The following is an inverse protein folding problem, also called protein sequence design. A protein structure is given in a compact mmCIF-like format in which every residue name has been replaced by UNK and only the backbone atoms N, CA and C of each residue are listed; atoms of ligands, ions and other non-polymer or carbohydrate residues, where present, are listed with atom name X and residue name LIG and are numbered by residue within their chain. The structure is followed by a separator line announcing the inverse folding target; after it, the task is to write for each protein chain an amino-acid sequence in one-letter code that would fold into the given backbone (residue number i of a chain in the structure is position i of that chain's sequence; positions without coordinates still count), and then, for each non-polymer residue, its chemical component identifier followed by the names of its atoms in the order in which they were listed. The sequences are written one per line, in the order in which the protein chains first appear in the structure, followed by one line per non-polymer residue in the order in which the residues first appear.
data_IF_559113211080
#
_entry.id   IF_559113211080
#
_cell.length_a   1.000
_cell.length_b   1.000
_cell.length_c   1.000
_cell.angle_alpha   90.00
_cell.angle_beta   90.00
_cell.angle_gamma   90.00
#
_symmetry.space_group_name_H-M   'P 1'
#
loop_
_entity.id
_entity.type
_entity.pdbx_description
1 polymer ?
#
# COMPACT_ATOMS: atom_id res chain seq x y z
N UNK A 1 32.16 4.64 -61.51
CA UNK A 1 32.10 4.53 -60.56
C UNK A 1 30.80 5.36 -59.67
N UNK A 2 29.25 4.85 -59.80
CA UNK A 2 28.41 5.65 -59.14
C UNK A 2 28.43 4.64 -57.48
N UNK A 3 28.36 6.34 -56.77
CA UNK A 3 28.14 5.63 -55.05
C UNK A 3 26.86 5.81 -54.88
N UNK A 4 26.50 4.39 -54.48
CA UNK A 4 24.90 4.69 -53.74
C UNK A 4 24.80 5.13 -52.41
N UNK A 5 24.67 6.42 -52.11
CA UNK A 5 23.77 6.52 -50.94
C UNK A 5 22.83 6.15 -50.09
N UNK A 6 23.08 5.10 -48.86
CA UNK A 6 21.90 4.54 -48.61
C UNK A 6 21.39 5.71 -47.05
N UNK A 7 20.33 6.16 -47.14
CA UNK A 7 19.70 7.07 -46.02
C UNK A 7 18.81 6.12 -44.82
N UNK A 8 19.53 5.97 -43.75
CA UNK A 8 18.85 5.24 -42.58
C UNK A 8 17.55 5.79 -41.81
N UNK A 9 16.37 5.47 -42.14
CA UNK A 9 15.76 6.55 -41.23
C UNK A 9 15.91 6.30 -39.57
N UNK A 10 16.16 7.30 -38.95
CA UNK A 10 16.41 7.49 -37.67
C UNK A 10 15.18 7.15 -37.55
N UNK A 11 15.10 6.52 -35.83
CA UNK A 11 14.12 6.42 -35.19
C UNK A 11 13.66 7.74 -34.24
N UNK A 12 12.91 8.50 -34.52
CA UNK A 12 12.06 9.00 -32.94
C UNK A 12 11.55 8.52 -32.22
N UNK A 13 12.31 8.55 -31.24
CA UNK A 13 11.65 8.27 -29.94
C UNK A 13 10.25 8.77 -29.59
N UNK A 14 9.37 9.01 -29.98
CA UNK A 14 8.03 9.53 -29.32
C UNK A 14 8.29 10.25 -28.26
N UNK A 15 7.99 11.40 -27.67
CA UNK A 15 8.02 12.09 -26.16
C UNK A 15 6.90 10.89 -25.54
N UNK A 16 7.53 10.48 -24.22
CA UNK A 16 6.41 10.10 -22.92
C UNK A 16 5.81 10.78 -23.16
N UNK A 17 4.43 10.69 -22.90
CA UNK A 17 3.01 11.43 -22.37
C UNK A 17 3.30 11.81 -21.08
N UNK A 18 3.01 13.25 -21.01
CA UNK A 18 2.86 13.49 -19.47
C UNK A 18 1.85 12.84 -18.68
N UNK A 19 2.61 12.27 -17.73
CA UNK A 19 1.49 11.96 -16.74
C UNK A 19 0.62 12.48 -15.98
N UNK A 20 -0.82 12.34 -16.17
CA UNK A 20 -2.22 12.92 -16.29
C UNK A 20 -2.09 13.45 -14.74
N UNK A 21 -2.49 14.92 -14.63
CA UNK A 21 -3.08 14.83 -13.03
C UNK A 21 -3.56 14.03 -12.60
N UNK A 22 -3.61 13.18 -11.09
CA UNK A 22 -3.96 12.31 -10.30
C UNK A 22 -5.18 12.74 -10.70
N UNK A 23 -6.14 11.64 -10.04
CA UNK A 23 -7.25 12.46 -9.62
C UNK A 23 -7.78 12.93 -8.32
N UNK A 24 -6.80 13.23 -7.77
CA UNK A 24 -6.95 13.85 -6.07
C UNK A 24 -7.48 12.52 -5.24
N UNK A 25 -7.42 13.31 -3.83
CA UNK A 25 -8.04 12.28 -2.63
C UNK A 25 -9.15 11.00 -3.00
N UNK A 26 -8.43 9.98 -2.54
CA UNK A 26 -9.75 9.24 -2.14
C UNK A 26 -11.01 9.32 -1.85
N UNK A 27 -11.81 9.35 -2.59
CA UNK A 27 -13.26 9.71 -2.29
C UNK A 27 -13.81 9.15 -1.38
N UNK A 28 -14.40 10.01 -0.68
CA UNK A 28 -15.12 9.48 0.77
C UNK A 28 -16.04 8.83 0.18
N UNK A 29 -16.25 7.27 0.89
CA UNK A 29 -17.84 6.44 0.56
C UNK A 29 -17.43 5.87 -1.19
N UNK A 30 -16.05 5.79 -1.96
CA UNK A 30 -15.96 5.28 -2.95
C UNK A 30 -15.88 3.84 -3.01
N UNK A 31 -16.56 3.50 -4.36
CA UNK A 31 -16.09 1.55 -3.81
C UNK A 31 -14.96 1.19 -4.40
N UNK A 32 -14.14 0.62 -3.61
CA UNK A 32 -12.06 0.24 -4.01
C UNK A 32 -12.18 -1.30 -3.87
N UNK A 33 -11.75 -1.45 -4.89
CA UNK A 33 -11.28 -2.89 -4.89
C UNK A 33 -10.00 -2.96 -4.54
N UNK A 34 -10.08 -4.34 -3.34
CA UNK A 34 -8.67 -4.69 -2.57
C UNK A 34 -7.88 -5.90 -3.63
N UNK A 35 -7.16 -5.58 -4.91
CA UNK A 35 -6.11 -6.20 -5.85
C UNK A 35 -4.75 -6.49 -5.56
N UNK A 36 -4.22 -6.73 -4.28
CA UNK A 36 -2.95 -7.51 -4.07
C UNK A 36 -3.02 -8.88 -4.74
N UNK A 37 -3.75 -9.55 -4.76
CA UNK A 37 -3.25 -10.86 -5.16
C UNK A 37 -3.29 -11.21 -6.96
N UNK A 38 -2.72 -9.57 -7.02
CA UNK A 38 -2.95 -9.08 -8.49
C UNK A 38 -3.98 -8.69 -9.60
N UNK A 39 -4.10 -7.98 -10.39
CA UNK A 39 -4.60 -7.26 -11.18
C UNK A 39 -5.72 -7.84 -11.69
N UNK A 40 -6.72 -7.53 -11.62
CA UNK A 40 -7.96 -8.05 -12.62
C UNK A 40 -9.02 -6.57 -13.19
N UNK A 41 -9.87 -6.56 -14.39
CA UNK A 41 -10.51 -5.51 -14.63
C UNK A 41 -11.80 -5.24 -13.49
N UNK A 42 -11.87 -4.45 -12.61
CA UNK A 42 -12.80 -3.72 -12.05
C UNK A 42 -13.94 -3.85 -12.42
N UNK A 43 -14.70 -4.42 -11.17
CA UNK A 43 -16.47 -4.30 -11.47
C UNK A 43 -17.03 -3.14 -12.21
N UNK A 44 -18.36 -3.51 -12.23
CA UNK A 44 -19.26 -2.14 -12.50
C UNK A 44 -19.39 -1.24 -11.32
N UNK A 45 -18.83 -0.05 -11.35
CA UNK A 45 -19.54 1.05 -10.32
C UNK A 45 -17.90 1.03 -9.29
N UNK A 46 -16.65 0.09 -9.47
CA UNK A 46 -15.71 0.44 -8.78
C UNK A 46 -14.93 1.65 -9.07
N UNK A 47 -15.16 2.74 -8.45
CA UNK A 47 -14.43 3.75 -8.38
C UNK A 47 -12.83 3.71 -7.77
N UNK A 48 -12.18 2.48 -7.48
CA UNK A 48 -10.43 2.83 -7.36
C UNK A 48 -10.32 1.13 -6.76
N UNK A 49 -9.30 1.03 -6.90
CA UNK A 49 -8.62 -0.26 -6.79
C UNK A 49 -7.32 0.34 -5.62
N UNK A 50 -6.60 -1.25 -5.30
CA UNK A 50 -5.39 -1.21 -4.54
C UNK A 50 -4.83 -2.06 -5.48
N UNK A 51 -3.48 -2.08 -5.85
CA UNK A 51 -2.68 -3.15 -6.51
C UNK A 51 -1.52 -2.92 -6.11
N UNK A 52 -0.32 -4.46 -6.31
CA UNK A 52 0.86 -4.37 -5.41
C UNK A 52 1.33 -3.41 -6.68
N UNK A 53 2.50 -3.01 -6.14
CA UNK A 53 3.64 -1.94 -6.82
C UNK A 53 3.91 -2.77 -8.42
N UNK A 54 4.03 -3.96 -8.88
CA UNK A 54 4.44 -4.89 -9.74
C UNK A 54 3.66 -4.88 -10.49
N UNK A 55 1.96 -4.64 -10.31
CA UNK A 55 0.88 -4.15 -10.50
C UNK A 55 1.08 -2.72 -11.78
N UNK A 56 -0.29 -2.79 -12.93
CA UNK A 56 -0.34 -1.50 -13.34
C UNK A 56 -2.06 -1.05 -12.68
N UNK A 57 -1.74 0.38 -12.61
CA UNK A 57 -3.10 0.98 -11.81
C UNK A 57 -3.86 0.77 -12.75
N UNK A 58 -5.47 0.92 -12.09
CA UNK A 58 -6.51 0.91 -13.32
C UNK A 58 -6.76 2.51 -13.77
N UNK A 59 -7.13 1.88 -15.34
CA UNK A 59 -7.04 3.45 -15.95
C UNK A 59 -8.71 3.91 -15.65
N UNK A 60 -7.95 5.30 -15.82
CA UNK A 60 -9.60 6.34 -15.08
C UNK A 60 -10.84 6.15 -13.74
N UNK A 61 -9.97 5.20 -12.76
CA UNK A 61 -9.79 4.99 -11.71
C UNK A 61 -8.76 5.35 -10.72
N UNK A 62 -9.66 5.79 -9.25
CA UNK A 62 -8.61 5.82 -8.18
C UNK A 62 -7.59 4.60 -8.04
N UNK A 63 -6.31 5.11 -7.86
CA UNK A 63 -5.49 3.57 -7.65
C UNK A 63 -4.33 4.46 -6.88
N UNK A 64 -4.58 3.12 -5.72
CA UNK A 64 -2.85 3.10 -4.30
C UNK A 64 -2.41 1.48 -5.32
N UNK A 65 -0.90 2.36 -5.10
CA UNK A 65 0.30 1.43 -5.30
C UNK A 65 0.48 0.62 -3.59
N UNK A 66 0.26 -0.55 -3.21
CA UNK A 66 0.84 -1.38 -2.32
C UNK A 66 2.57 -1.60 -2.65
N UNK A 67 2.75 -1.28 -1.46
CA UNK A 67 4.24 -1.85 -1.50
C UNK A 67 4.61 -1.96 0.45
N UNK A 68 5.29 -3.26 0.33
CA UNK A 68 5.73 -3.47 1.62
C UNK A 68 6.55 -2.68 2.13
N UNK A 69 6.76 -1.77 2.77
CA UNK A 69 7.88 -0.62 3.09
C UNK A 69 8.76 -0.94 4.65
N UNK A 70 8.17 -1.96 5.39
CA UNK A 70 8.62 -1.99 6.67
C UNK A 70 9.13 -3.86 6.77
N UNK A 71 8.45 -4.91 6.06
CA UNK A 71 9.13 -5.82 5.68
C UNK A 71 9.74 -6.66 4.28
N UNK A 72 10.31 -7.63 4.21
CA UNK A 72 10.41 -8.20 2.86
C UNK A 72 9.59 -9.20 2.55
N UNK A 73 8.90 -8.77 1.09
CA UNK A 73 8.29 -10.19 0.25
C UNK A 73 8.62 -11.46 0.72
N UNK A 74 8.65 -12.48 0.03
CA UNK A 74 8.78 -14.01 0.33
C UNK A 74 9.71 -14.00 -1.33
N UNK A 75 10.86 -14.88 -0.74
CA UNK A 75 11.80 -14.57 -1.87
C UNK A 75 12.76 -13.25 -3.00
N UNK A 76 12.06 -12.00 -2.25
CA UNK A 76 12.81 -10.89 -1.87
C UNK A 76 14.25 -10.91 -1.61
N UNK A 77 15.35 -9.71 -2.71
CA UNK A 77 16.42 -10.17 -1.80
C UNK A 77 16.66 -9.10 -1.35
N UNK A 78 17.17 -8.75 -0.56
CA UNK A 78 17.30 -7.13 0.42
C UNK A 78 18.95 -7.60 1.20
N UNK A 79 19.21 -6.27 1.03
CA UNK A 79 20.72 -6.35 2.13
C UNK A 79 20.95 -6.52 3.34
N UNK A 80 21.77 -7.35 3.65
CA UNK A 80 21.67 -8.26 4.82
C UNK A 80 21.38 -7.46 6.34
N UNK A 81 22.63 -6.38 5.96
CA UNK A 81 22.68 -5.42 7.23
C UNK A 81 21.38 -4.39 7.06
N UNK A 82 20.15 -4.49 6.45
CA UNK A 82 18.62 -3.65 6.31
C UNK A 82 17.77 -4.73 7.22
N UNK A 83 18.37 -5.71 7.25
CA UNK A 83 17.37 -6.51 8.35
C UNK A 83 17.58 -6.71 9.35
N UNK A 84 16.42 -6.69 10.33
CA UNK A 84 16.23 -6.51 11.49
C UNK A 84 16.83 -8.00 12.03
N UNK A 85 17.78 -8.08 13.09
CA UNK A 85 18.45 -9.45 13.47
C UNK A 85 18.06 -9.53 15.21
N UNK A 86 18.08 -10.67 15.87
CA UNK A 86 17.94 -11.07 17.27
C UNK A 86 19.35 -11.09 17.88
N UNK A 87 19.50 -11.20 18.96
CA UNK A 87 20.72 -11.56 19.94
C UNK A 87 21.34 -12.28 19.66
N UNK A 88 20.83 -13.50 18.49
CA UNK A 88 21.43 -14.51 18.17
C UNK A 88 22.20 -14.49 16.88
N UNK A 89 21.99 -13.50 16.48
CA UNK A 89 22.00 -12.94 14.70
C UNK A 89 21.41 -13.65 13.92
N UNK A 90 20.24 -13.97 14.48
CA UNK A 90 19.49 -14.64 13.44
C UNK A 90 18.39 -13.65 12.73
N UNK A 91 17.86 -13.91 11.81
CA UNK A 91 16.84 -12.98 11.01
C UNK A 91 15.66 -12.75 11.68
N UNK A 92 14.83 -11.58 12.18
CA UNK A 92 13.29 -11.76 12.79
C UNK A 92 12.41 -11.63 11.36
N UNK A 93 12.08 -12.93 11.69
CA UNK A 93 10.45 -13.34 11.17
C UNK A 93 9.62 -12.90 11.45
N UNK A 94 8.47 -12.50 10.94
CA UNK A 94 7.35 -12.45 11.00
C UNK A 94 6.28 -13.45 11.19
N UNK A 95 5.74 -14.09 12.46
CA UNK A 95 5.54 -15.41 12.68
C UNK A 95 4.11 -15.87 11.87
N UNK A 96 3.67 -14.49 11.89
CA UNK A 96 1.84 -14.84 10.77
C UNK A 96 2.47 -14.74 9.25
N UNK A 97 3.38 -13.85 9.08
CA UNK A 97 3.55 -14.00 7.39
C UNK A 97 5.07 -14.86 7.32
N UNK A 98 5.05 -16.13 6.93
CA UNK A 98 6.11 -17.17 6.66
C UNK A 98 7.06 -16.70 5.77
N UNK A 99 8.88 -16.45 5.55
CA UNK A 99 9.59 -16.25 4.57
C UNK A 99 9.51 -14.46 4.42
N UNK A 100 8.51 -13.67 5.62
CA UNK A 100 8.55 -12.25 5.23
C UNK A 100 9.30 -11.64 7.12
N UNK A 101 10.75 -10.90 6.55
CA UNK A 101 11.80 -10.77 7.81
C UNK A 101 11.54 -9.33 7.90
N UNK A 102 11.40 -8.70 9.30
CA UNK A 102 11.28 -7.38 9.50
C UNK A 102 12.50 -6.51 8.70
N UNK A 103 12.33 -5.39 8.66
CA UNK A 103 13.37 -4.24 8.26
C UNK A 103 13.99 -4.07 9.47
N UNK A 104 15.41 -3.36 9.59
CA UNK A 104 15.85 -2.34 10.54
C UNK A 104 15.98 -1.47 10.26
N UNK A 105 14.73 -0.60 11.53
CA UNK A 105 14.64 0.91 11.34
C UNK A 105 14.89 1.49 12.87
N UNK A 106 15.99 0.40 13.74
CA UNK A 106 16.33 1.10 15.10
C UNK A 106 16.81 2.31 15.22
N UNK A 107 17.52 2.70 13.96
CA UNK A 107 18.53 3.87 13.85
C UNK A 107 18.05 4.73 13.00
N UNK A 108 18.45 6.43 12.71
CA UNK A 108 18.22 7.13 12.10
C UNK A 108 18.86 6.55 10.60
N UNK A 109 20.26 5.92 10.80
CA UNK A 109 21.06 5.89 9.36
C UNK A 109 20.62 4.15 8.89
N UNK A 110 19.98 3.84 9.79
CA UNK A 110 19.20 2.60 9.17
C UNK A 110 17.83 2.85 8.31
N UNK A 111 16.95 3.41 8.89
CA UNK A 111 15.56 4.35 8.34
C UNK A 111 16.04 5.00 7.11
N UNK A 112 17.24 5.70 6.91
CA UNK A 112 17.59 6.42 5.53
C UNK A 112 17.87 5.67 4.83
N UNK A 113 19.01 3.99 5.16
CA UNK A 113 19.15 2.97 4.07
C UNK A 113 17.84 1.82 3.83
N UNK A 114 17.03 2.32 4.72
CA UNK A 114 15.82 1.33 3.88
C UNK A 114 14.81 2.19 3.22
N UNK A 115 14.88 3.80 3.24
CA UNK A 115 13.96 4.59 2.33
C UNK A 115 14.84 5.11 1.28
N UNK A 116 16.21 4.19 1.30
CA UNK A 116 16.76 4.25 0.02
C UNK A 116 16.56 3.09 -1.41
N UNK A 117 15.77 1.91 -0.14
CA UNK A 117 15.63 1.02 -1.32
C UNK A 117 14.03 0.76 -1.41
N UNK A 118 13.07 1.57 -0.36
CA UNK A 118 11.35 2.01 -0.87
C UNK A 118 11.49 3.05 -1.57
N UNK A 119 11.99 4.39 -1.40
CA UNK A 119 12.08 5.41 -2.29
C UNK A 119 11.96 5.27 -3.84
N UNK A 120 12.56 4.34 -4.67
CA UNK A 120 12.14 4.70 -5.60
C UNK A 120 11.58 3.61 -6.52
N UNK A 121 10.73 2.92 -5.20
CA UNK A 121 9.74 2.25 -6.10
C UNK A 121 8.77 3.17 -5.72
N UNK A 122 8.51 3.66 -4.35
CA UNK A 122 7.67 5.36 -4.77
C UNK A 122 7.63 5.86 -5.91
N UNK A 123 8.86 6.22 -6.54
CA UNK A 123 9.05 7.03 -7.68
C UNK A 123 8.11 6.07 -8.64
N UNK A 124 8.46 4.70 -8.65
CA UNK A 124 7.93 3.96 -9.93
C UNK A 124 6.37 3.69 -10.03
N UNK A 125 5.65 3.90 -8.78
CA UNK A 125 4.47 3.91 -8.58
C UNK A 125 3.62 5.04 -9.19
N UNK A 126 4.38 6.05 -9.10
CA UNK A 126 4.11 7.97 -9.38
C UNK A 126 4.59 7.64 -11.23
N UNK A 127 5.49 7.01 -11.72
CA UNK A 127 5.81 6.89 -13.24
C UNK A 127 4.83 5.81 -13.83
N UNK A 128 4.18 5.24 -12.77
CA UNK A 128 3.02 4.03 -13.76
C UNK A 128 1.78 4.89 -13.25
N UNK A 129 1.43 5.81 -12.65
CA UNK A 129 0.56 6.40 -12.66
C UNK A 129 -0.06 6.20 -11.79
N UNK A 130 -0.12 6.10 -10.83
CA UNK A 130 -1.27 5.61 -9.55
C UNK A 130 -1.33 7.28 -8.73
N UNK A 131 -2.28 7.12 -8.17
CA UNK A 131 -2.19 8.35 -7.24
C UNK A 131 -1.81 8.03 -5.79
N UNK A 132 -1.82 7.32 -5.57
CA UNK A 132 -1.61 6.95 -3.83
C UNK A 132 -0.21 5.61 -3.45
N UNK A 133 0.23 5.89 -2.82
CA UNK A 133 0.96 4.48 -2.23
C UNK A 133 0.33 3.94 -0.74
N UNK A 134 0.37 2.57 -1.06
CA UNK A 134 -0.29 1.94 0.63
C UNK A 134 1.35 1.13 1.21
N UNK A 135 2.26 1.97 1.99
CA UNK A 135 3.13 1.39 2.98
C UNK A 135 2.70 0.49 4.16
N UNK A 136 2.77 -0.66 3.59
CA UNK A 136 2.48 -2.00 4.09
C UNK A 136 3.42 -2.30 5.40
N UNK A 137 2.61 -2.86 6.51
CA UNK A 137 3.71 -3.62 7.87
C UNK A 137 4.22 -2.03 8.51
N UNK A 138 3.76 -1.09 8.62
CA UNK A 138 3.62 -0.17 9.54
C UNK A 138 3.84 -0.38 10.89
N UNK A 139 3.01 -1.76 11.43
CA UNK A 139 2.65 -1.75 12.41
C UNK A 139 3.87 -3.32 13.01
N UNK A 140 5.01 -3.62 12.33
CA UNK A 140 6.07 -4.46 12.61
C UNK A 140 6.43 -4.28 13.68
N UNK A 141 6.91 -3.00 14.73
CA UNK A 141 7.48 -3.48 15.67
C UNK A 141 6.38 -4.46 16.70
N UNK A 142 5.69 -4.52 16.65
CA UNK A 142 4.58 -5.25 17.60
C UNK A 142 5.10 -7.00 17.65
N UNK A 143 5.48 -7.27 16.38
CA UNK A 143 6.31 -8.40 16.03
C UNK A 143 7.81 -8.47 15.86
N UNK A 144 8.54 -7.49 16.42
CA UNK A 144 10.10 -7.22 16.79
C UNK A 144 10.62 -8.02 17.52
N UNK A 145 9.96 -8.85 18.64
CA UNK A 145 10.53 -9.50 19.97
C UNK A 145 11.06 -8.01 20.73
N UNK A 146 10.57 -7.28 20.23
CA UNK A 146 10.62 -5.59 21.68
C UNK A 146 12.33 -5.14 21.02
N UNK A 147 12.74 -5.40 19.89
CA UNK A 147 14.20 -4.81 19.13
C UNK A 147 13.51 -3.69 18.29
N UNK A 148 12.11 -3.20 17.68
CA UNK A 148 11.76 -2.12 17.31
C UNK A 148 11.02 -1.74 18.40
N UNK A 149 10.50 -0.17 18.28
CA UNK A 149 9.39 0.35 18.94
C UNK A 149 8.74 0.92 18.05
N UNK A 150 7.23 1.65 18.75
CA UNK A 150 6.37 2.79 17.65
C UNK A 150 6.71 3.74 17.55
N UNK A 151 7.97 4.80 18.11
CA UNK A 151 8.76 5.60 17.74
C UNK A 151 9.75 5.48 16.89
N UNK A 152 10.24 4.07 16.64
CA UNK A 152 10.93 3.77 15.25
C UNK A 152 10.02 4.11 14.11
N UNK A 153 8.79 3.48 14.11
CA UNK A 153 7.99 3.13 12.84
C UNK A 153 7.37 4.52 12.34
N UNK A 154 7.30 5.11 13.74
CA UNK A 154 6.70 6.54 13.07
C UNK A 154 8.14 7.76 12.66
N UNK A 155 9.25 7.42 13.04
CA UNK A 155 10.14 8.15 12.85
C UNK A 155 10.26 7.67 11.19
N UNK A 156 10.04 6.22 10.71
CA UNK A 156 10.09 5.95 9.28
C UNK A 156 9.20 5.96 8.76
N UNK A 157 8.08 6.24 9.17
CA UNK A 157 6.72 6.73 8.69
C UNK A 157 6.73 7.93 7.85
N UNK A 158 7.24 9.36 8.98
CA UNK A 158 7.64 10.28 8.42
C UNK A 158 8.59 10.46 7.24
N UNK A 159 9.52 9.57 7.17
CA UNK A 159 10.39 9.54 5.66
C UNK A 159 9.55 8.93 4.77
N UNK A 160 8.82 8.28 4.66
CA UNK A 160 8.25 7.14 3.91
C UNK A 160 7.10 8.43 3.26
N UNK A 161 6.61 9.54 4.33
CA UNK A 161 5.50 10.45 3.84
C UNK A 161 5.82 11.33 2.89
N UNK A 162 7.06 11.84 3.65
CA UNK A 162 7.78 12.78 2.83
C UNK A 162 8.36 12.46 1.53
N UNK A 163 8.76 11.30 1.38
CA UNK A 163 8.89 10.39 0.06
C UNK A 163 8.31 10.31 -0.99
N UNK A 164 6.69 10.21 -0.23
CA UNK A 164 5.44 9.93 -1.48
C UNK A 164 4.83 11.51 -2.07
N UNK A 165 4.80 12.45 -1.02
CA UNK A 165 4.65 13.89 -1.53
C UNK A 165 5.48 14.44 -2.42
N UNK A 166 6.88 14.01 -1.97
CA UNK A 166 7.66 14.64 -3.31
C UNK A 166 7.51 13.98 -4.27
N UNK A 167 6.79 12.81 -4.62
CA UNK A 167 6.63 12.26 -5.96
C UNK A 167 5.15 12.63 -6.33
N UNK A 168 4.63 13.34 -5.28
CA UNK A 168 3.16 13.68 -5.65
C UNK A 168 1.95 12.61 -5.79
N UNK A 169 2.29 11.86 -4.83
CA UNK A 169 1.57 10.90 -4.31
C UNK A 169 1.05 11.02 -2.74
N UNK A 170 -0.48 10.66 -3.02
CA UNK A 170 -1.02 10.56 -1.55
C UNK A 170 -0.39 9.17 -0.70
N UNK A 171 -0.74 9.25 0.87
CA UNK A 171 0.09 8.01 1.26
C UNK A 171 -0.80 7.47 2.20
N UNK A 172 -1.05 6.31 2.88
CA UNK A 172 -2.14 5.52 3.54
C UNK A 172 -1.16 5.16 5.15
N UNK A 173 -1.83 5.67 6.05
CA UNK A 173 -1.79 4.80 7.15
C UNK A 173 -2.02 3.47 6.98
N UNK A 174 -1.28 2.64 7.28
CA UNK A 174 -1.92 1.33 6.93
C UNK A 174 -1.49 0.42 8.78
N UNK A 175 -2.76 0.30 8.90
CA UNK A 175 -3.17 -0.44 10.46
C UNK A 175 -2.59 0.48 11.78
N UNK A 176 -2.04 -0.08 12.55
CA UNK A 176 -1.33 0.85 13.61
C UNK A 176 -2.63 1.47 14.17
N UNK A 177 -3.07 1.22 14.81
CA UNK A 177 -4.39 2.19 15.52
C UNK A 177 -3.50 2.96 16.68
N UNK A 178 -2.63 2.43 17.15
CA UNK A 178 -1.79 3.30 18.57
C UNK A 178 -0.75 4.04 18.00
N UNK A 179 -0.53 4.58 16.46
CA UNK A 179 0.45 5.86 15.78
C UNK A 179 -1.19 6.55 15.19
N UNK A 180 -2.66 5.92 14.99
CA UNK A 180 -3.86 7.33 14.69
C UNK A 180 -3.58 8.27 15.28
N UNK A 181 -4.00 9.79 14.59
CA UNK A 181 -3.79 10.91 15.21
C UNK A 181 -2.62 11.59 15.50
N UNK A 182 -1.44 10.78 15.51
CA UNK A 182 0.09 11.10 15.67
C UNK A 182 0.00 12.24 14.04
N UNK A 183 0.71 13.40 14.48
CA UNK A 183 0.83 14.32 12.85
C UNK A 183 1.95 13.88 12.17
N UNK A 184 1.56 12.70 11.76
CA UNK A 184 2.95 12.45 10.95
C UNK A 184 2.61 11.82 9.41
N UNK A 185 1.51 12.67 9.01
CA UNK A 185 1.51 13.14 7.60
C UNK A 185 1.03 12.26 6.50
N UNK A 186 0.58 11.52 7.00
CA UNK A 186 -0.56 10.17 6.33
C UNK A 186 -1.82 11.13 5.63
N UNK A 187 -2.64 10.84 4.37
CA UNK A 187 -3.20 11.39 3.47
C UNK A 187 -4.74 10.95 4.54
N UNK A 188 -4.68 9.32 4.07
CA UNK A 188 -5.58 8.63 4.20
C UNK A 188 -5.51 7.29 5.36
N UNK A 189 -6.04 6.28 5.70
CA UNK A 189 -6.30 5.09 6.11
C UNK A 189 -6.27 3.77 5.28
N UNK A 190 -5.89 3.04 5.01
CA UNK A 190 -5.91 1.20 4.89
C UNK A 190 -6.24 0.50 6.00
N UNK A 191 -7.02 0.07 6.78
CA UNK A 191 -7.48 -0.73 8.39
C UNK A 191 -8.08 -1.89 7.68
N UNK A 192 -7.55 -2.94 8.33
CA UNK A 192 -7.92 -4.05 7.76
C UNK A 192 -8.44 -4.89 9.26
N UNK A 193 -9.22 -5.56 9.19
CA UNK A 193 -10.28 -6.22 10.52
C UNK A 193 -10.77 -5.27 11.18
N UNK A 194 -10.74 -3.76 11.28
CA UNK A 194 -11.18 -2.74 12.28
C UNK A 194 -12.74 -2.89 12.88
N UNK A 195 -13.19 -3.73 12.50
CA UNK A 195 -14.61 -3.62 13.23
C UNK A 195 -14.30 -5.20 14.00
N UNK A 196 -13.87 -5.84 13.55
CA UNK A 196 -13.54 -6.89 15.06
C UNK A 196 -12.46 -6.65 16.18
N UNK A 197 -11.57 -6.12 15.48
CA UNK A 197 -11.07 -5.74 16.42
C UNK A 197 -11.26 -3.91 17.41
N UNK A 198 -12.01 -3.87 16.90
CA UNK A 198 -13.77 -2.40 17.99
C UNK A 198 -12.47 -1.47 17.62
N UNK A 199 -11.22 -0.99 16.54
CA UNK A 199 -10.37 0.14 16.02
C UNK A 199 -11.08 0.90 15.07
N UNK A 200 -11.85 0.64 14.34
CA UNK A 200 -12.52 2.06 13.33
C UNK A 200 -12.16 3.21 13.57
N UNK A 201 -12.67 3.71 15.07
CA UNK A 201 -13.30 5.01 15.45
C UNK A 201 -12.51 5.60 15.81
N UNK A 202 -10.91 4.87 15.93
CA UNK A 202 -9.31 5.83 15.75
C UNK A 202 -9.31 5.92 14.41
N UNK A 203 -9.46 5.31 13.73
CA UNK A 203 -9.16 5.94 11.78
C UNK A 203 -10.73 6.95 11.51
N UNK A 204 -11.11 6.80 11.65
CA UNK A 204 -12.69 7.40 11.66
C UNK A 204 -12.82 9.16 11.87
N UNK A 205 -12.19 9.08 12.97
CA UNK A 205 -12.12 9.96 13.91
C UNK A 205 -10.45 11.12 13.32
N UNK A 206 -9.56 10.30 12.80
CA UNK A 206 -7.93 11.35 12.73
C UNK A 206 -8.55 11.24 10.53
N UNK A 207 -9.33 10.64 9.97
CA UNK A 207 -9.16 10.59 8.60
C UNK A 207 -10.63 11.04 7.96
N UNK A 208 -11.58 11.18 8.83
CA UNK A 208 -13.16 10.94 8.89
C UNK A 208 -13.59 10.42 7.82
N UNK A 209 -14.02 10.21 6.90
CA UNK A 209 -14.40 9.14 5.25
C UNK A 209 -13.05 9.02 4.45
N UNK A 210 -11.89 9.94 4.69
CA UNK A 210 -10.51 8.95 3.84
C UNK A 210 -9.98 7.99 4.81
N UNK A 211 -11.03 6.81 4.30
CA UNK A 211 -10.90 5.58 5.05
C UNK A 211 -11.15 4.39 4.67
N UNK A 212 -10.14 3.30 3.98
CA UNK A 212 -10.56 1.90 3.26
C UNK A 212 -10.40 1.09 4.41
N UNK A 213 -11.97 0.49 4.76
CA UNK A 213 -11.66 -0.62 5.80
C UNK A 213 -11.78 -1.84 5.22
N UNK A 214 -10.97 -2.72 5.12
CA UNK A 214 -11.08 -4.25 4.79
C UNK A 214 -11.53 -5.40 5.63
N UNK A 215 -12.17 -5.76 5.27
CA UNK A 215 -12.79 -6.59 5.82
C UNK A 215 -12.62 -8.24 5.77
N UNK A 216 -12.21 -8.91 6.70
CA UNK A 216 -11.82 -10.55 6.07
C UNK A 216 -13.24 -11.88 6.33
N UNK A 217 -14.35 -10.70 7.03
CA UNK A 217 -15.41 -11.90 7.85
C UNK A 217 -16.57 -11.46 7.18
N UNK A 218 -17.79 -12.26 6.85
CA UNK A 218 -19.26 -11.85 6.69
C UNK A 218 -19.71 -11.16 7.93
N UNK A 219 -19.16 -11.19 9.02
CA UNK A 219 -19.78 -10.95 10.42
C UNK A 219 -19.09 -8.93 10.27
N UNK A 220 -18.15 -9.31 10.55
CA UNK A 220 -17.32 -7.86 10.44
C UNK A 220 -17.46 -6.43 9.03
N UNK A 221 -17.81 -7.57 8.17
CA UNK A 221 -18.51 -6.60 6.57
C UNK A 221 -19.79 -6.16 6.66
N UNK A 222 -20.68 -6.77 7.26
CA UNK A 222 -21.92 -6.82 7.51
C UNK A 222 -21.99 -5.52 8.07
N UNK A 223 -21.43 -5.43 9.75
CA UNK A 223 -21.68 -4.67 10.72
C UNK A 223 -20.79 -3.28 10.29
N UNK A 224 -19.72 -3.49 9.50
CA UNK A 224 -18.62 -2.48 8.87
C UNK A 224 -19.84 -1.51 8.11
N UNK A 225 -20.54 -2.21 6.90
CA UNK A 225 -21.32 -1.52 6.37
C UNK A 225 -22.67 -0.72 7.03
N UNK A 226 -23.48 -1.69 7.74
CA UNK A 226 -24.30 -0.99 8.59
C UNK A 226 -24.23 -0.17 9.63
N UNK A 227 -22.82 0.48 9.61
CA UNK A 227 -22.19 1.32 10.54
C UNK A 227 -21.89 2.37 9.78
N UNK A 228 -21.30 2.40 8.58
CA UNK A 228 -20.31 3.44 7.98
C UNK A 228 -19.79 3.50 6.35
N UNK A 229 -20.78 2.02 6.12
CA UNK A 229 -20.77 1.89 4.26
C UNK A 229 -21.32 3.06 3.64
N UNK A 230 -21.56 4.40 4.40
CA UNK A 230 -22.52 5.38 3.90
C UNK A 230 -21.72 6.58 3.62
N UNK A 231 -20.02 6.13 4.48
CA UNK A 231 -19.15 7.41 4.58
C UNK A 231 -18.04 7.24 4.30
N UNK A 232 -17.72 5.58 4.34
CA UNK A 232 -16.47 5.28 4.45
C UNK A 232 -16.77 3.82 3.14
N UNK A 233 -15.41 3.94 2.57
CA UNK A 233 -15.48 2.71 1.74
C UNK A 233 -14.97 1.31 2.75
N UNK A 234 -15.78 0.74 2.20
CA UNK A 234 -15.61 -1.02 3.09
C UNK A 234 -15.64 -2.14 1.93
N UNK A 235 -14.60 -2.72 2.16
CA UNK A 235 -14.62 -4.16 1.05
C UNK A 235 -14.66 -5.03 1.85
N UNK A 236 -15.17 -6.58 1.04
CA UNK A 236 -14.97 -7.27 1.98
C UNK A 236 -13.91 -8.56 1.19
N UNK A 237 -12.84 -8.74 1.82
CA UNK A 237 -11.96 -9.78 1.13
C UNK A 237 -11.45 -11.47 1.35
N UNK A 238 -11.37 -11.85 0.81
CA UNK A 238 -10.63 -13.60 1.15
C UNK A 238 -9.16 -13.09 2.05
N UNK A 239 -8.74 -14.03 2.43
CA UNK A 239 -7.64 -13.89 3.32
C UNK A 239 -6.33 -14.46 2.32
N UNK A 240 -6.65 -14.59 1.47
CA UNK A 240 -5.28 -14.61 0.54
C UNK A 240 -5.61 -13.75 -0.36
N UNK A 241 -6.08 -12.55 -0.67
CA UNK A 241 -6.52 -11.37 -1.78
C UNK A 241 -6.83 -12.06 -2.85
N UNK A 242 -7.53 -13.10 -3.40
CA UNK A 242 -7.54 -14.28 -4.60
C UNK A 242 -7.41 -13.43 -5.72
N UNK A 243 -7.53 -13.78 -6.85
CA UNK A 243 -8.16 -13.20 -7.96
C UNK A 243 -9.44 -14.05 -8.41
N UNK A 244 -10.14 -13.81 -9.31
CA UNK A 244 -11.44 -13.91 -9.06
C UNK A 244 -11.54 -15.26 -10.13
N UNK A 245 -10.20 -16.21 -10.62
CA UNK A 245 -10.14 -17.40 -11.18
C UNK A 245 -10.01 -18.24 -10.28
N UNK A 246 -9.24 -17.93 -9.11
CA UNK A 246 -9.02 -18.71 -7.76
C UNK A 246 -10.61 -18.84 -7.28
N UNK A 247 -10.42 -20.58 -6.64
CA UNK A 247 -11.87 -21.20 -6.31
C UNK A 247 -12.54 -20.69 -4.76
N UNK A 248 -11.26 -19.33 -4.07
CA UNK A 248 -11.23 -19.22 -2.91
C UNK A 248 -11.76 -17.33 -2.77
N UNK A 249 -11.86 -17.30 -4.37
CA UNK A 249 -12.00 -15.34 -3.90
C UNK A 249 -13.10 -15.35 -3.97
N UNK A 250 -13.03 -13.93 -2.67
CA UNK A 250 -14.22 -13.81 -2.17
C UNK A 250 -14.59 -11.86 -2.26
N UNK A 251 -14.85 -11.26 -2.83
CA UNK A 251 -15.04 -9.74 -2.67
C UNK A 251 -16.09 -8.95 -3.14
N UNK A 252 -16.99 -8.15 -1.82
CA UNK A 252 -18.27 -7.51 -2.04
C UNK A 252 -17.71 -5.82 -1.17
N UNK A 253 -18.76 -5.07 -1.07
CA UNK A 253 -18.42 -3.59 -1.46
C UNK A 253 -19.80 -3.30 -1.02
N UNK A 254 -19.93 -1.60 -0.10
CA UNK A 254 -20.75 -1.08 0.57
C UNK A 254 -20.26 0.10 -0.20
N UNK A 255 -21.87 1.12 -0.66
CA UNK A 255 -22.65 0.53 -0.18
C UNK A 255 -22.76 -0.85 -1.47
N UNK A 256 -23.64 -1.73 -1.42
CA UNK A 256 -23.63 -3.10 -2.58
C UNK A 256 -24.18 -2.90 -3.72
N UNK A 257 -23.55 -2.86 -4.75
CA UNK A 257 -23.70 -2.78 -6.65
C UNK A 257 -24.23 -4.00 -7.28
#
# INVERSE_FOLDING_TARGET
MAVLLVVLPGCAADPAAPAGPGLGPLPAGAVVDYQLGGAYPPADGVAGVVRDRTDSPAADLWSACYVNAFQTQPGARWPEDLLLHDASGARVEDPDWPGEFLLDVSTAERREAVLAVVGPWFDGCADAGFDAVEPDNLDSWTRSEGLLTADDAAATARLLVARAHDAGLDVAQKNAPELTGEDLGFDYAVAEDCQLFEECTAYTDAYGGAVLEVEYTDEGFEEACRLRGSTVSVVRRDLGVARPDDPGYVAAWCPER
#
